data_IF_423080906843
#
_entry.id   IF_423080906843
#
_cell.length_a   1.000
_cell.length_b   1.000
_cell.length_c   1.000
_cell.angle_alpha   90.00
_cell.angle_beta   90.00
_cell.angle_gamma   90.00
#
_symmetry.space_group_name_H-M   'P 1'
#
loop_
_entity.id
_entity.type
_entity.pdbx_description
1 polymer ?
#
# COMPACT_ATOMS: atom_id res chain seq x y z
N UNK A 1 -3.08 -26.15 -37.06
CA UNK A 1 -2.88 -24.86 -37.06
C UNK A 1 -3.78 -24.66 -35.78
N UNK A 2 -3.12 -24.22 -34.67
CA UNK A 2 -4.19 -23.72 -33.59
C UNK A 2 -4.29 -22.33 -33.80
N UNK A 3 -6.16 -22.04 -33.52
CA UNK A 3 -6.77 -20.87 -33.74
C UNK A 3 -6.43 -19.97 -32.98
N UNK A 4 -6.03 -18.77 -33.14
CA UNK A 4 -5.11 -17.65 -32.73
C UNK A 4 -6.20 -17.19 -31.62
N UNK A 5 -7.60 -17.56 -31.71
CA UNK A 5 -9.28 -17.01 -30.91
C UNK A 5 -8.79 -17.93 -30.00
N UNK A 6 -9.05 -19.37 -30.38
CA UNK A 6 -8.90 -20.60 -29.19
C UNK A 6 -7.61 -20.05 -28.12
N UNK A 7 -6.72 -19.56 -28.47
CA UNK A 7 -5.46 -18.94 -27.52
C UNK A 7 -5.58 -18.01 -26.93
N UNK A 8 -6.35 -16.82 -27.22
CA UNK A 8 -6.45 -15.87 -26.59
C UNK A 8 -7.54 -16.26 -24.98
N UNK A 9 -8.67 -16.90 -25.80
CA UNK A 9 -9.72 -17.12 -24.91
C UNK A 9 -9.28 -18.04 -23.74
N UNK A 10 -8.58 -18.74 -24.01
CA UNK A 10 -7.65 -19.69 -22.98
C UNK A 10 -6.90 -18.59 -22.47
N UNK A 11 -5.78 -17.92 -22.63
CA UNK A 11 -5.60 -16.82 -21.78
C UNK A 11 -6.30 -16.54 -21.01
N UNK A 12 -6.82 -15.42 -21.54
CA UNK A 12 -8.00 -14.72 -20.70
C UNK A 12 -9.09 -15.41 -19.66
N UNK A 13 -9.04 -16.71 -19.79
CA UNK A 13 -9.91 -17.33 -18.48
C UNK A 13 -9.08 -17.74 -17.44
N UNK A 14 -8.10 -18.07 -17.97
CA UNK A 14 -6.38 -18.44 -17.46
C UNK A 14 -6.13 -16.97 -16.24
N UNK A 15 -6.61 -15.83 -16.98
CA UNK A 15 -6.12 -14.77 -16.46
C UNK A 15 -7.02 -14.00 -15.36
N UNK A 16 -8.71 -14.84 -15.68
CA UNK A 16 -9.40 -14.79 -14.82
C UNK A 16 -9.25 -15.70 -13.49
N UNK A 17 -8.82 -16.79 -13.67
CA UNK A 17 -8.39 -17.64 -12.59
C UNK A 17 -7.63 -17.05 -12.10
N UNK A 18 -6.64 -17.00 -12.29
CA UNK A 18 -5.34 -16.22 -11.81
C UNK A 18 -5.92 -15.09 -10.62
N UNK A 19 -6.89 -13.93 -11.23
CA UNK A 19 -7.42 -12.45 -10.74
C UNK A 19 -8.55 -13.00 -9.51
N UNK A 20 -9.06 -14.28 -9.59
CA UNK A 20 -9.99 -14.92 -9.05
C UNK A 20 -8.92 -16.21 -7.45
N UNK A 21 -7.79 -16.15 -8.13
CA UNK A 21 -7.16 -16.86 -7.36
C UNK A 21 -6.15 -16.19 -6.57
N UNK A 22 -6.08 -15.01 -6.96
CA UNK A 22 -5.26 -14.30 -6.23
C UNK A 22 -5.56 -13.37 -4.51
N UNK A 23 -5.74 -13.80 -3.92
CA UNK A 23 -6.23 -13.87 -2.73
C UNK A 23 -5.06 -13.49 -1.74
N UNK A 24 -4.05 -13.44 -2.12
CA UNK A 24 -3.12 -13.52 -1.25
C UNK A 24 -2.65 -12.22 -0.38
N UNK A 25 -1.83 -12.16 0.64
CA UNK A 25 -1.38 -11.28 1.53
C UNK A 25 -0.34 -10.86 0.82
N UNK A 26 -0.35 -9.17 -0.47
CA UNK A 26 1.03 -8.88 -0.76
C UNK A 26 1.78 -7.96 0.25
N UNK A 27 2.98 -7.23 0.15
CA UNK A 27 3.36 -6.37 1.16
C UNK A 27 4.02 -5.63 0.46
N UNK A 28 3.77 -3.92 0.83
CA UNK A 28 4.17 -3.15 0.21
C UNK A 28 5.47 -2.00 1.25
N UNK A 29 6.63 -2.10 1.18
CA UNK A 29 7.71 -1.30 2.21
C UNK A 29 7.77 0.26 1.53
N UNK A 30 7.94 1.22 2.80
CA UNK A 30 7.43 2.24 2.38
C UNK A 30 9.02 2.93 3.12
N UNK A 31 10.09 3.66 2.84
CA UNK A 31 10.85 3.95 3.78
C UNK A 31 11.80 5.45 2.99
N UNK A 32 11.24 6.42 4.21
CA UNK A 32 11.70 7.85 4.14
C UNK A 32 12.85 8.25 4.86
N UNK A 33 13.54 9.23 4.70
CA UNK A 33 14.21 10.19 5.49
C UNK A 33 13.60 11.42 5.52
N UNK A 34 12.78 11.75 6.67
CA UNK A 34 12.23 13.28 7.28
C UNK A 34 12.51 13.66 8.32
N UNK A 35 12.35 14.91 8.39
CA UNK A 35 11.35 15.69 9.51
C UNK A 35 10.08 15.61 9.80
N UNK A 36 9.38 15.11 10.67
CA UNK A 36 8.16 14.92 10.60
C UNK A 36 7.46 16.09 11.35
N UNK A 37 6.60 17.03 11.26
CA UNK A 37 6.01 17.62 11.70
C UNK A 37 4.96 17.17 12.57
N UNK A 38 4.16 18.09 13.28
CA UNK A 38 3.70 18.12 14.48
C UNK A 38 2.08 18.80 13.03
N UNK A 39 0.96 17.09 13.70
CA UNK A 39 -0.08 17.04 12.61
C UNK A 39 0.19 15.94 11.25
N UNK A 40 0.03 16.92 10.23
CA UNK A 40 -0.41 15.57 9.00
C UNK A 40 1.19 15.27 8.16
N UNK A 41 1.48 14.62 7.94
CA UNK A 41 2.75 14.43 6.56
C UNK A 41 2.56 13.25 5.53
N UNK A 42 3.14 14.04 4.66
CA UNK A 42 2.95 12.97 3.47
C UNK A 42 3.80 12.24 3.14
N UNK A 43 3.42 11.11 3.35
CA UNK A 43 4.98 9.92 2.78
C UNK A 43 4.59 9.80 1.05
N UNK A 44 3.75 8.93 0.40
CA UNK A 44 3.27 8.40 -0.71
C UNK A 44 2.39 8.28 -1.17
N UNK A 45 1.90 7.93 -2.30
CA UNK A 45 0.66 7.96 -2.74
C UNK A 45 0.81 6.31 -3.47
N UNK A 46 -0.13 5.66 -3.02
CA UNK A 46 -0.37 4.31 -2.88
C UNK A 46 -1.06 3.83 -4.02
N UNK A 47 -0.84 2.83 -5.08
CA UNK A 47 -1.66 2.27 -5.74
C UNK A 47 -1.87 1.05 -5.27
N UNK A 48 -2.79 1.24 -3.81
CA UNK A 48 -3.72 0.21 -3.17
C UNK A 48 -5.07 0.86 -2.97
N UNK A 49 -5.87 -0.19 -3.53
CA UNK A 49 -7.27 0.32 -3.14
C UNK A 49 -7.52 0.19 -1.53
N UNK A 50 -7.68 1.22 -0.93
CA UNK A 50 -8.16 1.44 0.57
C UNK A 50 -8.96 0.21 1.08
N UNK A 51 -9.83 -0.34 0.62
CA UNK A 51 -10.85 -1.29 1.18
C UNK A 51 -9.80 -2.96 0.79
N UNK A 52 -9.08 -2.92 0.31
CA UNK A 52 -7.56 -4.06 0.19
C UNK A 52 -6.74 -4.21 1.19
N UNK A 53 -6.34 -3.17 1.92
CA UNK A 53 -5.22 -2.69 3.12
C UNK A 53 -6.03 -3.47 4.05
N UNK A 54 -5.23 -4.59 5.00
CA UNK A 54 -5.07 -5.51 5.76
C UNK A 54 -4.11 -4.64 7.36
N UNK A 55 -3.54 -4.32 6.90
CA UNK A 55 -2.78 -3.31 8.01
C UNK A 55 -1.37 -2.31 7.62
N UNK A 56 -1.61 -1.68 8.31
CA UNK A 56 -0.55 -0.48 8.39
C UNK A 56 0.47 -0.87 9.88
N UNK A 57 1.64 -1.29 9.68
CA UNK A 57 2.65 -1.27 11.02
C UNK A 57 3.76 -0.50 10.11
N UNK A 58 5.01 -0.60 11.18
CA UNK A 58 6.05 0.35 11.02
C UNK A 58 6.92 0.92 11.65
N UNK A 59 8.06 1.42 12.10
CA UNK A 59 8.91 2.02 12.92
C UNK A 59 9.36 3.32 12.03
N UNK A 60 9.91 4.39 13.40
CA UNK A 60 10.42 4.95 13.33
C UNK A 60 11.45 5.49 14.05
N UNK A 61 12.87 5.72 13.63
CA UNK A 61 14.11 5.64 14.46
C UNK A 61 14.20 7.14 13.89
N UNK A 62 14.52 7.59 15.68
CA UNK A 62 14.99 8.85 16.01
C UNK A 62 15.96 8.75 17.11
N UNK A 63 16.52 9.78 16.76
CA UNK A 63 17.84 9.44 17.47
C UNK A 63 18.30 8.39 18.01
N UNK A 64 18.65 7.91 19.24
CA UNK A 64 18.63 6.43 19.29
C UNK A 64 17.81 5.53 19.65
N UNK A 65 16.15 5.98 19.48
CA UNK A 65 15.21 5.20 19.26
C UNK A 65 14.56 4.87 18.53
N UNK A 66 13.91 3.21 18.40
CA UNK A 66 13.15 2.50 17.54
C UNK A 66 11.59 2.87 18.01
N UNK A 67 10.54 3.77 17.61
CA UNK A 67 9.64 3.53 18.01
C UNK A 67 8.62 2.79 17.06
N UNK A 68 7.43 2.09 17.23
CA UNK A 68 6.76 1.41 16.68
C UNK A 68 6.19 2.24 15.99
N UNK A 69 5.02 2.24 15.05
CA UNK A 69 3.82 2.67 14.40
C UNK A 69 2.47 1.68 14.51
N UNK A 70 1.33 2.27 15.53
CA UNK A 70 1.23 3.43 16.30
C UNK A 70 1.93 3.57 17.46
N UNK A 71 2.75 4.40 17.81
CA UNK A 71 3.33 4.41 18.92
C UNK A 71 2.31 5.42 19.58
N UNK A 72 1.67 4.47 21.15
CA UNK A 72 0.91 5.61 22.08
C UNK A 72 1.73 6.53 22.72
N UNK A 73 0.87 7.64 22.97
CA UNK A 73 1.11 8.43 23.55
C UNK A 73 1.60 8.82 25.60
N UNK A 74 2.25 7.39 25.63
CA UNK A 74 3.55 7.04 27.02
C UNK A 74 4.58 7.18 27.07
N UNK A 75 5.17 7.84 28.11
CA UNK A 75 6.05 8.13 28.87
C UNK A 75 6.43 6.73 29.43
N UNK A 76 7.30 5.73 28.95
CA UNK A 76 7.82 4.64 29.55
C UNK A 76 8.90 4.70 30.96
N UNK A 77 9.32 6.40 31.09
CA UNK A 77 10.32 6.39 32.40
C UNK A 77 9.40 6.82 33.42
N UNK A 78 8.24 7.45 33.36
CA UNK A 78 7.00 8.26 33.52
C UNK A 78 5.73 7.25 34.06
N UNK A 79 5.47 6.55 33.26
CA UNK A 79 3.88 5.95 33.28
C UNK A 79 3.25 7.35 32.59
N UNK A 80 3.21 8.40 32.30
CA UNK A 80 2.57 9.22 32.36
C UNK A 80 2.08 9.66 30.68
N UNK A 81 0.95 10.36 30.42
CA UNK A 81 1.03 10.77 28.70
C UNK A 81 1.75 11.80 28.46
N UNK A 82 2.06 11.50 26.98
CA UNK A 82 2.48 12.70 26.53
C UNK A 82 1.97 12.63 25.10
N UNK A 83 2.58 14.11 24.44
CA UNK A 83 2.11 14.85 23.19
C UNK A 83 2.95 13.82 22.20
N UNK A 84 3.90 12.97 22.14
CA UNK A 84 4.19 12.43 21.16
C UNK A 84 4.11 11.15 20.30
N UNK A 85 2.33 10.89 20.10
CA UNK A 85 1.71 10.38 19.32
C UNK A 85 2.14 10.02 17.86
N UNK A 86 2.63 8.34 17.31
CA UNK A 86 3.02 8.77 16.23
C UNK A 86 1.92 7.67 15.44
N UNK A 87 1.47 7.32 14.09
CA UNK A 87 0.32 7.23 13.43
C UNK A 87 0.34 7.22 11.98
N UNK A 88 0.68 6.44 11.28
CA UNK A 88 0.55 5.60 9.85
C UNK A 88 -0.95 5.50 9.52
N UNK A 89 -1.29 6.23 8.80
CA UNK A 89 -2.62 6.57 8.00
C UNK A 89 -2.90 6.47 6.82
N UNK A 90 -4.07 5.68 5.48
CA UNK A 90 -3.95 6.18 4.24
C UNK A 90 -5.25 6.74 3.99
N UNK A 91 -5.34 7.82 3.24
CA UNK A 91 -5.98 8.63 3.48
C UNK A 91 -6.44 8.78 1.37
N UNK A 92 -7.47 8.43 1.01
CA UNK A 92 -7.77 9.09 -0.48
C UNK A 92 -6.43 8.22 -1.26
N UNK A 93 -6.13 7.06 -0.92
CA UNK A 93 -4.74 6.18 -1.45
C UNK A 93 -3.44 7.22 -0.99
N UNK A 94 -3.41 8.10 -0.04
CA UNK A 94 -1.87 8.81 0.07
C UNK A 94 -1.73 8.03 1.74
N UNK A 95 -0.54 7.92 1.65
CA UNK A 95 -0.06 7.23 2.46
C UNK A 95 0.37 8.42 3.78
N UNK A 96 -0.01 8.84 4.93
CA UNK A 96 0.54 9.62 5.69
C UNK A 96 0.97 9.00 6.97
N UNK A 97 1.41 10.16 7.86
CA UNK A 97 1.92 10.58 9.75
C UNK A 97 1.35 11.46 10.23
N UNK A 98 0.97 10.54 10.70
CA UNK A 98 0.39 11.51 11.82
C UNK A 98 1.03 11.71 12.99
N UNK A 99 1.41 13.33 13.37
CA UNK A 99 2.42 13.42 14.73
C UNK A 99 1.52 14.00 15.89
N UNK A 100 1.92 13.62 16.91
CA UNK A 100 1.46 14.95 17.83
C UNK A 100 2.64 16.09 18.24
N UNK A 101 3.68 15.58 17.95
CA UNK A 101 5.13 16.42 18.01
C UNK A 101 6.29 16.48 16.43
N UNK A 102 6.47 17.75 16.39
CA UNK A 102 8.02 17.45 15.78
C UNK A 102 8.63 16.96 15.78
N UNK A 103 9.58 16.39 15.17
CA UNK A 103 10.56 14.95 15.40
C UNK A 103 11.72 15.52 13.61
N UNK A 104 13.09 15.79 14.11
CA UNK A 104 13.70 16.15 13.38
C UNK A 104 14.72 14.69 13.04
N UNK A 105 15.43 14.61 11.34
CA UNK A 105 15.82 13.73 11.10
C UNK A 105 15.72 12.13 11.49
N UNK A 106 14.29 12.04 10.93
CA UNK A 106 13.88 10.60 11.19
C UNK A 106 14.34 9.70 9.80
N UNK A 107 13.97 8.35 10.11
CA UNK A 107 14.05 7.55 9.45
C UNK A 107 12.87 7.02 9.37
N UNK A 108 11.30 6.43 8.58
CA UNK A 108 10.55 6.31 8.76
C UNK A 108 10.60 4.81 7.72
N UNK A 109 10.07 3.97 8.68
CA UNK A 109 9.57 2.59 7.63
C UNK A 109 8.35 2.45 8.13
N UNK A 110 7.33 2.10 6.67
CA UNK A 110 6.00 1.94 6.70
C UNK A 110 5.38 0.63 6.07
N UNK A 111 5.18 -0.45 6.52
CA UNK A 111 4.52 -1.43 5.95
C UNK A 111 3.40 -1.70 5.98
N UNK A 112 2.95 -1.87 4.53
CA UNK A 112 1.64 -2.02 4.29
C UNK A 112 1.10 -3.26 3.77
N UNK A 113 0.09 -4.53 4.61
CA UNK A 113 0.03 -5.64 3.73
C UNK A 113 -1.49 -5.17 3.53
N UNK A 114 -1.82 -5.92 1.98
CA UNK A 114 -3.21 -6.04 1.11
C UNK A 114 -3.05 -7.08 0.38
N UNK A 115 -4.51 -7.12 0.27
CA UNK A 115 -4.97 -8.32 -0.13
C UNK A 115 -5.16 -8.41 -2.11
N UNK A 116 -4.34 -9.24 -2.69
CA UNK A 116 -4.69 -9.50 -4.07
C UNK A 116 -3.25 -8.57 -4.90
N UNK A 117 -3.45 -8.88 -6.69
CA UNK A 117 -2.71 -8.56 -7.30
C UNK A 117 -2.92 -9.21 -8.64
N UNK A 118 -3.65 -8.65 -9.43
CA UNK A 118 -3.43 -8.30 -10.78
C UNK A 118 -3.42 -6.89 -10.87
N UNK A 119 -2.70 -6.10 -11.28
CA UNK A 119 -3.94 -4.67 -11.21
C UNK A 119 -4.79 -4.60 -12.04
N UNK A 120 -5.91 -4.34 -11.96
CA UNK A 120 -7.02 -4.23 -12.53
C UNK A 120 -6.94 -3.40 -14.28
N UNK A 121 -6.37 -2.81 -13.93
CA UNK A 121 -5.53 -1.66 -15.22
C UNK A 121 -4.72 -3.10 -16.32
N UNK A 122 -4.29 -3.63 -15.71
CA UNK A 122 -3.17 -5.14 -16.82
C UNK A 122 -4.34 -5.66 -17.35
N UNK A 123 -5.27 -6.14 -16.54
CA UNK A 123 -6.61 -7.19 -17.12
C UNK A 123 -7.33 -5.61 -17.93
N UNK A 124 -7.49 -5.10 -17.35
CA UNK A 124 -8.47 -3.88 -18.67
C UNK A 124 -7.59 -3.70 -19.86
N UNK A 125 -6.33 -3.64 -19.82
CA UNK A 125 -5.38 -3.42 -21.06
C UNK A 125 -5.73 -4.98 -21.67
N UNK A 126 -4.74 -5.75 -21.36
CA UNK A 126 -5.67 -6.96 -21.85
C UNK A 126 -6.86 -7.44 -22.30
N UNK A 127 -7.70 -7.46 -22.05
CA UNK A 127 -9.21 -7.16 -22.05
C UNK A 127 -9.65 -6.05 -23.38
N UNK A 128 -8.77 -5.16 -23.40
CA UNK A 128 -9.18 -4.27 -24.69
C UNK A 128 -8.03 -4.83 -25.84
N UNK A 129 -7.10 -5.28 -25.47
CA UNK A 129 -5.89 -6.28 -27.03
C UNK A 129 -6.31 -7.04 -27.45
N UNK A 130 -7.52 -8.39 -26.51
CA UNK A 130 -8.01 -9.57 -26.85
C UNK A 130 -9.34 -9.17 -27.88
N UNK A 131 -10.20 -8.20 -27.37
CA UNK A 131 -11.69 -7.63 -28.01
C UNK A 131 -10.92 -6.81 -29.19
N UNK A 132 -9.98 -6.20 -29.25
CA UNK A 132 -9.32 -5.57 -30.63
C UNK A 132 -8.59 -6.47 -31.82
N UNK A 133 -7.85 -7.92 -31.16
CA UNK A 133 -7.71 -9.16 -32.04
C UNK A 133 -8.44 -9.69 -32.14
N UNK A 134 -9.74 -9.74 -31.47
CA UNK A 134 -11.15 -10.96 -32.11
C UNK A 134 -12.03 -10.06 -32.52
N UNK A 135 -11.68 -8.88 -33.32
CA UNK A 135 -12.53 -8.09 -34.36
C UNK A 135 -13.75 -7.21 -34.01
N UNK A 136 -13.58 -6.94 -32.69
CA UNK A 136 -14.91 -6.11 -31.83
C UNK A 136 -14.41 -4.38 -31.75
N UNK A 137 -14.19 -3.45 -33.15
CA UNK A 137 -14.57 -2.13 -33.19
C UNK A 137 -15.93 -2.01 -33.73
N UNK A 138 -17.00 -1.39 -32.92
CA UNK A 138 -17.77 -0.87 -32.57
C UNK A 138 -17.64 0.28 -31.93
#
# INVERSE_FOLDING_TARGET
>A
MISVKNTLEAMMNKFKSIDALDTGIRTKVVTEHINIRKGINNLEVLDIDVDKIVSISGTVHYSNYVLPLSYPQLNYGSGGYIEWGLAAVVISKSLKLISGADWNNCDVQVVISYVGGVKRSKIKAFKTFVKMKLGGVK
#
